data_IF_504053385108
#
_entry.id   IF_504053385108
#
_cell.length_a   1.000
_cell.length_b   1.000
_cell.length_c   1.000
_cell.angle_alpha   90.00
_cell.angle_beta   90.00
_cell.angle_gamma   90.00
#
_symmetry.space_group_name_H-M   'P 1'
#
loop_
_entity.id
_entity.type
_entity.pdbx_description
1 polymer ?
#
# COMPACT_ATOMS: atom_id res chain seq x y z
N UNK A 1 -11.52 -5.63 -13.54
CA UNK A 1 -12.94 -4.65 -13.26
C UNK A 1 -12.64 -3.50 -13.57
N UNK A 2 -13.62 -2.76 -14.55
CA UNK A 2 -13.60 -1.76 -14.61
C UNK A 2 -14.08 -0.44 -13.50
N UNK A 3 -13.10 0.32 -13.02
CA UNK A 3 -13.79 1.53 -11.66
C UNK A 3 -14.58 2.43 -12.18
N UNK A 4 -15.68 2.60 -11.98
CA UNK A 4 -16.34 4.09 -12.44
C UNK A 4 -15.87 5.04 -12.25
N UNK A 5 -15.94 5.81 -13.18
CA UNK A 5 -15.54 6.73 -13.27
C UNK A 5 -15.85 7.96 -12.32
N UNK A 6 -16.70 7.19 -11.24
CA UNK A 6 -17.54 8.47 -10.46
C UNK A 6 -17.51 8.50 -8.91
N UNK A 7 -16.59 6.79 -8.86
CA UNK A 7 -16.22 6.20 -8.13
C UNK A 7 -14.56 7.11 -7.18
N UNK A 8 -14.28 6.46 -6.36
CA UNK A 8 -12.90 7.26 -6.01
C UNK A 8 -12.57 6.00 -5.71
N UNK A 9 -10.92 6.36 -6.41
CA UNK A 9 -10.05 4.95 -6.59
C UNK A 9 -9.53 4.64 -4.89
N UNK A 10 -9.63 3.37 -4.45
CA UNK A 10 -9.46 2.92 -3.44
C UNK A 10 -7.61 2.67 -3.29
N UNK A 11 -7.12 3.43 -2.86
CA UNK A 11 -5.36 3.76 -2.69
C UNK A 11 -4.93 2.78 -1.29
N UNK A 12 -4.07 1.96 -1.67
CA UNK A 12 -3.33 1.67 -0.55
C UNK A 12 -2.34 1.47 -0.46
N UNK A 13 -1.36 2.54 1.02
CA UNK A 13 -0.02 2.76 0.77
C UNK A 13 0.94 1.78 1.62
N UNK A 14 1.46 1.02 1.79
CA UNK A 14 2.24 0.34 2.68
C UNK A 14 3.38 0.78 2.92
N UNK A 15 3.06 1.85 4.61
CA UNK A 15 4.21 2.18 5.53
C UNK A 15 3.72 3.85 5.28
N UNK A 16 3.29 4.16 6.37
CA UNK A 16 2.97 5.56 6.78
C UNK A 16 4.03 6.63 7.24
N UNK A 17 4.89 6.65 7.02
CA UNK A 17 5.97 7.64 7.07
C UNK A 17 5.50 8.74 5.98
N UNK A 18 6.94 9.66 5.81
CA UNK A 18 7.44 10.93 5.45
C UNK A 18 6.58 11.00 4.20
N UNK A 19 6.92 10.77 3.31
CA UNK A 19 6.88 10.14 1.75
C UNK A 19 5.41 9.36 1.59
N UNK A 20 4.78 8.85 2.73
CA UNK A 20 3.12 8.33 2.51
C UNK A 20 2.41 10.20 2.45
N UNK A 21 3.05 10.50 3.89
CA UNK A 21 2.30 11.70 3.90
C UNK A 21 2.65 12.49 2.58
N UNK A 22 3.14 13.04 2.03
CA UNK A 22 3.30 13.95 1.25
C UNK A 22 2.41 13.49 0.37
N UNK A 23 1.94 12.32 -0.17
CA UNK A 23 1.51 11.51 -1.56
C UNK A 23 -0.12 11.58 -0.75
N UNK A 24 -0.38 11.23 0.01
CA UNK A 24 -1.93 11.86 0.49
C UNK A 24 -1.98 13.45 0.83
N UNK A 25 -1.31 14.47 0.71
CA UNK A 25 -1.48 15.01 0.78
C UNK A 25 -1.92 15.59 -1.15
N UNK A 26 -1.28 14.91 -2.03
CA UNK A 26 -1.45 15.06 -3.33
C UNK A 26 -2.44 14.84 -4.36
N UNK A 27 -2.86 13.12 -3.33
CA UNK A 27 -4.20 12.83 -3.27
C UNK A 27 -5.55 12.87 -3.19
N UNK A 28 -5.57 13.82 -2.14
CA UNK A 28 -6.75 15.10 -1.80
C UNK A 28 -7.61 15.25 -3.09
N UNK A 29 -6.17 15.85 -3.48
CA UNK A 29 -7.47 16.44 -4.85
C UNK A 29 -7.36 15.83 -5.96
N UNK A 30 -7.09 14.41 -5.90
CA UNK A 30 -8.41 13.83 -7.14
C UNK A 30 -8.91 12.64 -6.35
N UNK A 31 -9.78 12.99 -5.72
CA UNK A 31 -11.17 12.12 -5.20
C UNK A 31 -10.37 10.84 -5.27
N UNK A 32 -9.50 10.54 -4.44
CA UNK A 32 -8.54 9.40 -4.05
C UNK A 32 -9.03 8.69 -2.62
N UNK A 33 -9.76 7.82 -2.44
CA UNK A 33 -9.77 7.38 -0.72
C UNK A 33 -8.65 6.45 -0.06
N UNK A 34 -8.06 6.81 0.59
CA UNK A 34 -6.07 6.45 1.10
C UNK A 34 -6.52 5.94 2.06
N UNK A 35 -5.74 4.10 2.08
CA UNK A 35 -5.65 3.51 2.89
C UNK A 35 -4.35 2.98 3.56
N UNK A 36 -4.18 3.55 4.72
CA UNK A 36 -2.67 3.29 5.10
C UNK A 36 -2.64 1.80 6.08
N UNK A 37 -1.20 1.30 5.50
CA UNK A 37 -1.20 0.26 6.65
C UNK A 37 0.59 0.47 7.00
N UNK A 38 0.38 0.11 8.23
CA UNK A 38 1.85 0.65 9.07
C UNK A 38 1.91 -0.14 10.45
N UNK A 39 3.00 -0.94 10.92
CA UNK A 39 2.93 -1.59 12.16
C UNK A 39 3.26 -0.24 13.48
N UNK A 40 2.96 0.74 13.23
CA UNK A 40 3.38 1.98 14.11
C UNK A 40 2.29 3.01 14.34
N UNK A 41 1.33 1.99 15.43
CA UNK A 41 -0.10 3.06 14.82
C UNK A 41 0.10 4.48 15.09
N UNK A 42 1.32 4.87 15.88
CA UNK A 42 1.71 6.56 15.83
C UNK A 42 2.42 7.44 14.55
N UNK A 43 2.04 6.41 13.12
CA UNK A 43 2.50 6.98 11.88
C UNK A 43 2.58 7.78 11.79
N UNK A 44 3.27 8.66 11.17
CA UNK A 44 2.63 10.04 10.42
C UNK A 44 1.56 10.43 9.56
N UNK A 45 1.24 9.10 8.83
CA UNK A 45 0.22 9.64 8.08
C UNK A 45 -1.32 9.31 8.85
N UNK A 46 -1.11 9.02 10.07
CA UNK A 46 -2.25 8.12 10.67
C UNK A 46 -3.55 9.44 10.71
N UNK A 47 -3.32 10.68 10.83
CA UNK A 47 -4.44 11.33 11.14
C UNK A 47 -4.71 12.36 9.45
N UNK A 48 -3.87 11.52 8.59
CA UNK A 48 -4.52 12.33 6.93
C UNK A 48 -5.12 11.89 6.43
N UNK A 49 -4.73 10.04 6.75
CA UNK A 49 -5.78 9.24 5.43
C UNK A 49 -7.20 8.86 5.80
N UNK A 50 -7.97 8.48 5.21
CA UNK A 50 -9.53 8.32 5.66
C UNK A 50 -9.37 6.70 6.15
N UNK A 51 -8.47 5.99 6.25
CA UNK A 51 -8.45 4.32 6.61
C UNK A 51 -7.19 4.28 7.01
N UNK A 52 -6.95 3.88 8.25
CA UNK A 52 -5.66 3.53 8.49
C UNK A 52 -5.54 1.91 9.51
N UNK A 53 -4.87 1.35 9.02
CA UNK A 53 -5.07 -0.07 10.04
C UNK A 53 -3.76 -0.47 10.43
N UNK A 54 -3.33 -0.66 11.67
CA UNK A 54 -1.76 -1.10 11.87
C UNK A 54 -1.65 -2.03 12.51
N UNK A 55 -0.75 -2.66 11.44
CA UNK A 55 -0.34 -4.05 11.46
C UNK A 55 0.84 -4.45 10.51
N UNK A 56 1.25 -5.80 10.45
CA UNK A 56 2.55 -6.04 10.36
C UNK A 56 2.83 -6.39 8.78
N UNK A 57 3.86 -5.39 8.34
CA UNK A 57 3.91 -5.28 6.72
C UNK A 57 4.56 -6.84 6.16
N UNK A 58 5.40 -7.36 7.54
CA UNK A 58 5.81 -8.69 6.79
C UNK A 58 5.06 -9.65 7.22
N UNK A 59 3.58 -9.74 7.18
CA UNK A 59 2.56 -10.79 7.72
C UNK A 59 1.88 -10.82 6.39
N UNK A 60 1.98 -12.15 6.08
CA UNK A 60 0.93 -12.44 4.73
C UNK A 60 -0.15 -12.17 4.78
N UNK A 61 -0.80 -12.40 5.67
CA UNK A 61 -2.47 -12.38 6.05
C UNK A 61 -2.90 -10.86 5.93
N UNK A 62 -2.25 -9.76 7.17
CA UNK A 62 -2.20 -8.88 7.18
C UNK A 62 -1.93 -8.19 6.06
N UNK A 63 -1.64 -7.88 5.24
CA UNK A 63 -1.01 -7.22 3.99
C UNK A 63 -1.97 -7.98 2.83
N UNK A 64 -2.45 -9.23 2.88
CA UNK A 64 -3.23 -9.34 1.88
C UNK A 64 -4.56 -9.46 2.11
N UNK A 65 -5.08 -9.13 3.80
CA UNK A 65 -6.50 -8.60 3.80
C UNK A 65 -6.59 -7.35 3.65
N UNK A 66 -5.58 -6.07 3.89
CA UNK A 66 -5.01 -4.98 3.82
C UNK A 66 -6.10 -4.49 1.95
N UNK A 67 -5.12 -5.26 1.26
CA UNK A 67 -4.90 -4.98 -0.06
C UNK A 67 -6.37 -5.62 -0.92
N UNK A 68 -6.90 -7.05 -0.64
CA UNK A 68 -7.63 -7.47 -1.38
C UNK A 68 -8.92 -6.33 -2.11
N UNK A 69 -9.73 -5.66 -1.03
CA UNK A 69 -10.85 -5.16 -1.91
C UNK A 69 -10.06 -3.04 -2.36
N UNK A 70 -8.85 -2.93 -2.39
CA UNK A 70 -8.32 -2.01 -3.02
C UNK A 70 -7.87 -2.38 -4.60
N UNK A 71 -8.22 -0.90 -5.02
CA UNK A 71 -7.78 -0.91 -6.54
C UNK A 71 -6.29 -0.89 -6.86
N UNK A 72 -5.39 -0.36 -5.92
CA UNK A 72 -4.17 -0.26 -6.18
C UNK A 72 -3.60 -0.12 -5.00
N UNK A 73 -2.20 -0.30 -4.86
CA UNK A 73 -1.29 -0.54 -3.71
C UNK A 73 -0.04 0.09 -4.05
N UNK A 74 0.59 0.96 -3.16
CA UNK A 74 1.94 1.74 -3.47
C UNK A 74 2.93 1.28 -2.35
N UNK A 75 4.30 1.25 -2.17
CA UNK A 75 4.96 0.45 -1.22
C UNK A 75 6.06 1.46 -0.92
N UNK A 76 5.99 1.83 0.37
CA UNK A 76 6.64 3.14 1.01
C UNK A 76 7.84 2.07 1.75
N UNK A 77 8.41 1.16 2.15
CA UNK A 77 9.04 0.61 2.65
C UNK A 77 9.37 -0.85 2.08
N UNK A 78 10.37 -1.39 1.60
CA UNK A 78 10.77 -2.67 0.81
C UNK A 78 10.45 -3.72 1.31
N UNK A 79 10.47 -3.51 2.94
CA UNK A 79 10.31 -4.45 3.69
C UNK A 79 8.80 -5.33 4.08
N UNK A 80 8.25 -5.68 3.23
CA UNK A 80 6.82 -6.46 3.24
C UNK A 80 6.48 -7.57 2.53
N UNK A 81 5.68 -8.28 2.71
CA UNK A 81 5.44 -9.76 2.43
C UNK A 81 5.16 -9.79 0.92
N UNK A 82 6.23 -10.18 0.24
CA UNK A 82 6.28 -9.97 -1.04
C UNK A 82 5.29 -10.75 -1.65
N UNK A 83 5.18 -12.43 -1.02
CA UNK A 83 4.18 -13.20 -0.92
C UNK A 83 2.40 -12.94 -1.27
N UNK A 84 2.40 -12.12 -0.44
CA UNK A 84 1.01 -11.35 -0.31
C UNK A 84 0.85 -10.33 -1.87
N UNK A 85 2.05 -9.67 -1.61
CA UNK A 85 1.63 -9.03 -3.18
C UNK A 85 0.85 -9.40 -4.39
N UNK A 86 2.08 -10.92 -4.23
CA UNK A 86 2.00 -11.45 -5.67
C UNK A 86 0.33 -11.64 -5.59
N UNK A 87 -0.15 -12.59 -4.77
CA UNK A 87 -1.27 -12.87 -4.79
C UNK A 87 -2.27 -11.81 -5.06
N UNK A 88 -2.06 -10.79 -4.69
CA UNK A 88 -2.85 -9.34 -4.68
C UNK A 88 -2.73 -8.75 -6.41
N UNK A 89 -1.61 -8.99 -7.15
CA UNK A 89 -1.99 -9.15 -8.13
C UNK A 89 -2.56 -9.79 -9.43
N UNK A 90 -2.17 -11.13 -9.17
CA UNK A 90 -3.10 -11.87 -9.46
C UNK A 90 -4.33 -12.10 -9.41
N UNK A 91 -5.26 -11.15 -8.27
CA UNK A 91 -6.26 -10.49 -8.04
C UNK A 91 -6.71 -9.44 -8.74
N UNK A 92 -6.13 -9.31 -9.95
CA UNK A 92 -6.24 -7.56 -10.14
C UNK A 92 -5.93 -6.54 -9.48
N UNK A 93 -5.62 -6.65 -8.40
CA UNK A 93 -4.81 -5.09 -7.77
C UNK A 93 -3.47 -4.83 -8.39
N UNK A 94 -3.32 -3.70 -8.74
CA UNK A 94 -2.29 -2.85 -9.28
C UNK A 94 -1.30 -2.79 -8.24
N UNK A 95 -0.39 -2.93 -8.39
CA UNK A 95 0.86 -2.91 -7.23
C UNK A 95 2.23 -2.36 -7.54
N UNK A 96 2.48 -1.09 -7.00
CA UNK A 96 3.41 -0.49 -8.02
C UNK A 96 4.33 -0.01 -6.43
N UNK A 97 5.93 -0.38 -6.66
CA UNK A 97 6.55 -1.19 -7.67
C UNK A 97 5.67 -2.78 -7.89
N UNK A 98 5.84 -2.83 -8.83
CA UNK A 98 5.39 -4.18 -8.64
C UNK A 98 6.19 -5.82 -7.94
N UNK A 99 5.37 -6.32 -7.50
CA UNK A 99 6.07 -7.61 -6.79
C UNK A 99 7.47 -7.66 -7.03
N UNK A 100 7.39 -8.57 -8.75
CA UNK A 100 8.81 -8.96 -8.87
C UNK A 100 10.07 -7.75 -8.73
N UNK A 101 9.44 -6.27 -8.59
CA UNK A 101 10.47 -5.53 -8.24
C UNK A 101 11.25 -5.21 -7.32
N UNK A 102 10.33 -5.82 -6.28
CA UNK A 102 10.42 -5.89 -4.52
C UNK A 102 11.03 -6.40 -4.21
N UNK A 103 11.04 -8.32 -4.81
CA UNK A 103 11.78 -9.03 -4.32
C UNK A 103 13.14 -9.09 -5.17
N UNK A 104 13.01 -8.29 -6.21
CA UNK A 104 14.74 -8.43 -6.85
C UNK A 104 15.70 -7.48 -5.80
N UNK A 105 14.81 -6.37 -5.53
CA UNK A 105 15.43 -5.54 -4.20
C UNK A 105 15.58 -6.14 -3.06
N UNK A 106 14.84 -6.94 -2.26
CA UNK A 106 14.95 -7.90 -1.39
C UNK A 106 16.20 -8.49 -1.60
N UNK A 107 15.97 -9.74 -2.59
CA UNK A 107 17.39 -10.45 -3.00
C UNK A 107 18.64 -10.08 -3.10
N UNK A 108 18.60 -8.78 -3.84
CA UNK A 108 19.95 -8.37 -3.93
C UNK A 108 19.98 -7.65 -2.44
N UNK A 109 19.71 -7.60 -1.61
CA UNK A 109 19.86 -6.31 -0.64
C UNK A 109 20.02 -4.96 -0.75
N UNK A 110 19.46 -4.53 -1.45
CA UNK A 110 19.85 -3.26 -1.97
C UNK A 110 19.37 -2.60 -0.77
N UNK A 111 18.19 -2.57 -0.34
CA UNK A 111 17.39 -1.59 0.68
C UNK A 111 18.42 -1.34 2.13
N UNK A 112 18.70 -0.05 2.65
CA UNK A 112 19.81 -0.10 3.06
C UNK A 112 19.18 0.56 4.61
#
# INVERSE_FOLDING_TARGET
MAKDFYGELQLGILGGGQLGRMFIQEAINYNVNVHVLDPDKNAPCRKLCQHFECGSLSDYDTVYNFGKDLDMITIEIEKVNVDALEALEDEGVVVYPQSRVIRLIQDKGLQK
#
